data_IF_605552313124
#
_entry.id   IF_605552313124
#
_cell.length_a   1.000
_cell.length_b   1.000
_cell.length_c   1.000
_cell.angle_alpha   90.00
_cell.angle_beta   90.00
_cell.angle_gamma   90.00
#
_symmetry.space_group_name_H-M   'P 1'
#
loop_
_entity.id
_entity.type
_entity.pdbx_description
1 polymer ?
#
# COMPACT_ATOMS: atom_id res chain seq x y z
N UNK A 1 -42.07 31.90 -6.41
CA UNK A 1 -41.23 32.54 -4.68
C UNK A 1 -41.33 31.46 -4.03
N UNK A 2 -40.07 31.36 -3.33
CA UNK A 2 -39.34 30.56 -2.19
C UNK A 2 -39.77 30.64 -1.16
N UNK A 3 -40.34 29.59 -0.12
CA UNK A 3 -40.86 29.61 0.75
C UNK A 3 -40.00 29.21 1.79
N UNK A 4 -39.86 29.66 3.58
CA UNK A 4 -38.58 30.38 4.03
C UNK A 4 -39.11 28.91 5.56
N UNK A 5 -38.08 27.92 5.40
CA UNK A 5 -38.01 26.76 6.63
C UNK A 5 -37.22 25.85 6.57
N UNK A 6 -35.96 25.98 6.49
CA UNK A 6 -34.61 25.55 7.19
C UNK A 6 -34.44 24.19 6.39
N UNK A 7 -33.25 24.35 5.83
CA UNK A 7 -32.24 23.40 5.45
C UNK A 7 -31.99 23.01 6.88
N UNK A 8 -32.43 21.83 7.19
CA UNK A 8 -31.27 21.08 8.19
C UNK A 8 -30.17 20.76 7.62
N UNK A 9 -28.88 21.16 8.23
CA UNK A 9 -27.35 20.82 7.66
C UNK A 9 -27.51 19.68 7.80
N UNK A 10 -26.96 18.86 6.75
CA UNK A 10 -26.47 17.50 5.95
C UNK A 10 -25.78 17.55 7.27
N UNK A 11 -26.13 16.53 8.09
CA UNK A 11 -25.26 15.25 9.05
C UNK A 11 -24.12 14.95 7.87
N UNK A 12 -22.99 15.82 8.41
CA UNK A 12 -21.75 15.04 8.29
C UNK A 12 -21.07 13.73 9.09
N UNK A 13 -21.92 12.73 8.33
CA UNK A 13 -21.76 11.54 9.23
C UNK A 13 -20.20 11.42 8.86
N UNK A 14 -19.44 11.54 9.93
CA UNK A 14 -18.32 10.65 10.08
C UNK A 14 -18.28 9.29 9.67
N UNK A 15 -18.24 8.85 8.50
CA UNK A 15 -17.81 7.50 8.08
C UNK A 15 -16.86 7.20 8.88
N UNK A 16 -16.29 6.56 9.76
CA UNK A 16 -15.07 6.25 10.12
C UNK A 16 -14.87 4.99 9.18
N UNK A 17 -14.38 5.26 7.81
CA UNK A 17 -13.84 4.39 7.09
C UNK A 17 -12.99 3.68 6.87
N UNK A 18 -13.12 2.57 7.08
CA UNK A 18 -11.96 1.68 7.09
C UNK A 18 -11.26 2.07 6.51
N UNK A 19 -9.95 1.74 7.04
CA UNK A 19 -8.41 2.20 6.62
C UNK A 19 -8.16 2.47 5.32
N UNK A 20 -8.47 3.20 4.29
CA UNK A 20 -8.71 2.88 3.11
C UNK A 20 -7.01 2.65 2.69
N UNK A 21 -6.92 2.02 1.87
CA UNK A 21 -5.42 1.24 1.43
C UNK A 21 -4.78 2.51 0.76
N UNK A 22 -3.34 3.02 1.53
CA UNK A 22 -3.06 4.67 1.29
C UNK A 22 -2.97 4.45 -0.50
N UNK A 23 -4.06 5.85 -0.69
CA UNK A 23 -4.50 5.64 -1.45
C UNK A 23 -3.77 6.34 -2.68
N UNK A 24 -2.25 6.47 -2.25
CA UNK A 24 -1.25 6.47 -3.57
C UNK A 24 0.00 6.08 -2.70
N UNK A 25 -0.08 4.66 -2.23
CA UNK A 25 1.25 3.80 -2.59
C UNK A 25 1.35 3.16 -4.15
N UNK A 26 2.75 3.86 -4.58
CA UNK A 26 3.19 3.77 -5.55
C UNK A 26 3.41 2.29 -6.00
N UNK A 27 3.04 1.63 -7.27
CA UNK A 27 3.45 0.25 -7.21
C UNK A 27 4.80 -0.33 -6.93
N UNK A 28 5.08 -1.13 -6.33
CA UNK A 28 6.65 -1.77 -6.21
C UNK A 28 7.53 -1.72 -7.36
N UNK A 29 8.07 -1.16 -7.32
CA UNK A 29 9.45 -1.58 -8.69
C UNK A 29 10.31 -2.82 -8.47
N UNK A 30 10.12 -3.55 -9.51
CA UNK A 30 10.54 -5.01 -9.30
C UNK A 30 11.38 -4.84 -10.12
N UNK A 31 12.74 -4.96 -10.24
CA UNK A 31 14.22 -5.15 -11.04
C UNK A 31 14.82 -6.76 -10.76
N UNK A 32 14.46 -7.49 -11.97
CA UNK A 32 15.13 -8.93 -11.92
C UNK A 32 16.57 -8.85 -11.76
N UNK A 33 16.63 -9.35 -10.91
CA UNK A 33 18.58 -9.43 -10.93
C UNK A 33 19.56 -10.87 -11.10
N UNK A 34 18.66 -11.65 -11.38
CA UNK A 34 18.90 -12.79 -11.84
C UNK A 34 17.85 -14.00 -12.01
N UNK A 35 18.25 -15.58 -11.55
CA UNK A 35 17.07 -16.52 -12.00
C UNK A 35 16.37 -16.82 -10.49
N UNK A 36 17.29 -16.52 -9.92
CA UNK A 36 16.52 -17.02 -8.06
C UNK A 36 16.07 -15.49 -7.58
N UNK A 37 16.81 -14.11 -7.70
CA UNK A 37 16.72 -12.86 -6.99
C UNK A 37 16.11 -11.81 -7.91
N UNK A 38 15.10 -11.05 -6.88
CA UNK A 38 14.68 -10.16 -7.10
C UNK A 38 14.78 -9.17 -6.63
N UNK A 39 15.03 -7.33 -7.12
CA UNK A 39 15.29 -6.24 -6.10
C UNK A 39 14.32 -5.75 -6.31
N UNK A 40 13.44 -5.39 -5.02
CA UNK A 40 11.80 -5.02 -5.11
C UNK A 40 12.03 -3.27 -4.19
N UNK A 41 11.83 -2.38 -4.72
CA UNK A 41 11.54 -1.26 -4.40
C UNK A 41 10.69 -0.49 -4.44
N UNK A 42 9.99 0.20 -3.20
CA UNK A 42 8.49 0.88 -3.06
C UNK A 42 9.03 2.52 -2.58
N UNK A 43 8.45 3.24 -2.87
CA UNK A 43 8.03 4.83 -2.39
C UNK A 43 7.23 4.76 -1.28
N UNK A 44 7.47 5.69 -0.23
CA UNK A 44 6.59 6.45 0.63
C UNK A 44 5.44 7.00 0.07
N UNK A 45 3.85 6.40 0.51
CA UNK A 45 2.43 7.63 -0.26
C UNK A 45 2.83 8.71 0.05
N UNK A 46 2.76 9.29 -0.94
CA UNK A 46 2.45 11.26 -0.27
C UNK A 46 2.17 11.55 0.40
N UNK A 47 0.50 10.91 0.22
CA UNK A 47 -0.73 11.40 1.46
C UNK A 47 -0.14 10.12 2.00
N UNK A 48 -0.06 9.68 3.33
CA UNK A 48 -0.19 8.80 4.28
C UNK A 48 -1.57 9.73 5.56
N UNK A 49 -2.68 8.93 4.55
CA UNK A 49 -3.91 9.25 5.99
C UNK A 49 -3.57 8.71 7.31
N UNK A 50 -2.25 8.48 8.03
CA UNK A 50 -1.83 8.35 8.49
C UNK A 50 -0.15 8.36 9.53
N UNK A 51 0.00 7.64 10.24
CA UNK A 51 1.54 7.71 10.50
C UNK A 51 2.17 6.25 10.27
N UNK A 52 2.68 6.56 8.66
CA UNK A 52 3.23 5.31 8.46
C UNK A 52 4.56 4.14 9.74
N UNK A 53 4.11 3.54 10.16
CA UNK A 53 4.88 2.70 11.05
C UNK A 53 5.75 1.93 11.15
N UNK A 54 5.70 1.29 9.18
CA UNK A 54 6.87 0.12 8.43
C UNK A 54 5.59 0.09 7.19
N UNK A 55 6.64 -0.74 6.29
CA UNK A 55 6.08 -1.35 5.51
C UNK A 55 5.85 -3.20 5.52
N UNK A 56 4.98 -3.66 5.12
CA UNK A 56 4.88 -5.08 4.86
C UNK A 56 4.90 -5.50 3.51
N UNK A 57 5.59 -6.09 3.25
CA UNK A 57 6.30 -6.59 2.07
C UNK A 57 5.52 -8.26 1.92
N UNK A 58 4.38 -8.40 1.04
CA UNK A 58 3.81 -9.82 1.18
C UNK A 58 4.19 -10.39 -0.12
N UNK A 59 4.73 -11.70 -0.55
CA UNK A 59 4.98 -12.62 -1.74
C UNK A 59 3.98 -13.65 -1.98
N UNK A 60 3.30 -13.60 -2.54
CA UNK A 60 2.04 -14.60 -3.12
C UNK A 60 1.20 -14.66 -1.82
N UNK A 61 0.89 -13.42 -0.92
CA UNK A 61 -0.21 -13.59 0.47
C UNK A 61 0.82 -13.41 1.34
N UNK A 62 1.73 -14.07 1.44
CA UNK A 62 3.19 -14.53 2.87
C UNK A 62 3.73 -13.06 3.27
N UNK A 63 3.77 -13.04 3.87
CA UNK A 63 4.59 -11.64 4.40
C UNK A 63 6.11 -12.04 4.52
N UNK A 64 7.38 -11.63 3.46
CA UNK A 64 8.39 -11.96 3.48
C UNK A 64 9.09 -10.76 4.36
N UNK A 65 8.91 -10.05 4.44
CA UNK A 65 9.78 -8.57 5.38
C UNK A 65 8.59 -7.33 5.38
N UNK A 66 8.93 -7.06 7.10
CA UNK A 66 8.24 -6.16 7.84
C UNK A 66 9.14 -5.12 8.34
N UNK A 67 9.52 -3.99 7.86
CA UNK A 67 10.25 -2.82 8.32
C UNK A 67 10.03 -1.69 7.66
N UNK A 68 10.82 -0.24 8.26
CA UNK A 68 10.69 0.94 7.06
C UNK A 68 11.28 0.86 6.05
N UNK A 69 11.93 0.35 5.59
CA UNK A 69 12.98 0.78 4.44
C UNK A 69 11.96 0.27 3.38
N UNK A 70 12.73 0.82 2.19
CA UNK A 70 11.79 1.13 0.81
C UNK A 70 12.11 0.42 -0.06
N UNK A 71 13.20 -0.77 0.39
CA UNK A 71 14.26 -1.84 -0.54
C UNK A 71 14.49 -2.97 0.08
N UNK A 72 13.99 -4.02 -0.53
CA UNK A 72 14.18 -5.44 -0.14
C UNK A 72 14.79 -6.65 -1.08
N UNK A 73 16.01 -7.10 -0.98
CA UNK A 73 16.35 -7.76 -2.19
C UNK A 73 16.10 -9.39 -2.00
N UNK A 74 15.25 -10.15 -2.52
CA UNK A 74 14.75 -11.34 -2.41
C UNK A 74 15.40 -12.31 -3.05
N UNK A 75 16.24 -13.29 -2.43
CA UNK A 75 16.96 -14.16 -2.98
C UNK A 75 16.58 -15.91 -2.97
N UNK A 76 15.50 -15.91 -2.57
CA UNK A 76 14.75 -17.20 -2.20
C UNK A 76 13.82 -17.68 -3.60
N UNK A 77 13.92 -17.21 -4.39
CA UNK A 77 13.30 -17.59 -5.70
C UNK A 77 13.88 -18.75 -6.66
N UNK A 78 12.75 -19.25 -6.80
CA UNK A 78 12.44 -20.14 -7.92
C UNK A 78 12.30 -19.80 -9.53
N UNK A 79 13.32 -19.68 -10.37
CA UNK A 79 13.38 -19.47 -11.72
C UNK A 79 11.96 -20.82 -12.41
N UNK A 80 11.06 -19.75 -13.22
CA UNK A 80 10.59 -19.78 -14.04
C UNK A 80 8.91 -20.33 -12.98
N UNK A 81 9.15 -19.72 -12.20
CA UNK A 81 7.92 -19.33 -11.16
C UNK A 81 7.49 -17.95 -11.48
N UNK A 82 5.80 -17.89 -11.43
CA UNK A 82 5.63 -16.55 -11.11
C UNK A 82 5.22 -15.98 -9.31
N UNK A 83 5.66 -14.63 -9.24
CA UNK A 83 5.62 -14.47 -7.81
C UNK A 83 4.54 -13.31 -7.68
N UNK A 84 3.42 -13.04 -6.73
CA UNK A 84 3.06 -11.77 -6.26
C UNK A 84 3.47 -10.72 -5.61
N UNK A 85 4.24 -9.66 -5.42
CA UNK A 85 4.82 -9.13 -4.79
C UNK A 85 3.76 -7.53 -4.26
N UNK A 86 3.24 -7.47 -3.04
CA UNK A 86 2.46 -6.40 -2.22
C UNK A 86 2.97 -5.76 -1.71
N UNK A 87 3.29 -4.55 -1.61
CA UNK A 87 3.24 -3.74 -0.50
C UNK A 87 2.16 -2.87 0.21
N UNK A 88 2.36 -2.50 1.94
CA UNK A 88 1.54 -2.12 2.20
C UNK A 88 1.95 -1.45 3.35
N UNK A 89 1.42 -0.63 3.85
CA UNK A 89 1.98 0.49 4.86
C UNK A 89 0.77 0.79 6.00
#
# INVERSE_FOLDING_TARGET
ACTRGGCTSSDSTTANTEEAPPTNLDPPAIKVTGPESVEITWRPPECPNGIITGYELRRDGEVIYVGSETHYHDFTLVPSMEYSYVVIA
#
